data_IF_063220050070
#
_entry.id   IF_063220050070
#
_cell.length_a   1.000
_cell.length_b   1.000
_cell.length_c   1.000
_cell.angle_alpha   90.00
_cell.angle_beta   90.00
_cell.angle_gamma   90.00
#
_symmetry.space_group_name_H-M   'P 1'
#
loop_
_entity.id
_entity.type
_entity.pdbx_description
1 polymer ?
#
# COMPACT_ATOMS: atom_id res chain seq x y z
N UNK A 1 -42.20 -4.31 -58.38
CA UNK A 1 -40.59 -3.45 -57.41
C UNK A 1 -40.76 -4.04 -56.33
N UNK A 2 -40.33 -5.07 -56.08
CA UNK A 2 -40.37 -5.48 -54.32
C UNK A 2 -39.18 -5.19 -54.00
N UNK A 3 -39.76 -4.23 -52.64
CA UNK A 3 -38.24 -3.72 -51.88
C UNK A 3 -37.81 -4.99 -51.06
N UNK A 4 -37.02 -5.27 -50.59
CA UNK A 4 -36.39 -5.94 -49.48
C UNK A 4 -35.99 -5.35 -48.41
N UNK A 5 -36.60 -4.84 -46.65
CA UNK A 5 -36.30 -4.24 -45.94
C UNK A 5 -35.45 -5.45 -44.89
N UNK A 6 -34.28 -5.10 -45.01
CA UNK A 6 -33.49 -5.92 -44.08
C UNK A 6 -33.28 -5.16 -42.71
N UNK A 7 -33.78 -5.67 -41.46
CA UNK A 7 -33.34 -5.53 -40.48
C UNK A 7 -32.12 -6.24 -39.53
N UNK A 8 -31.55 -5.71 -39.38
CA UNK A 8 -30.15 -5.79 -38.75
C UNK A 8 -30.56 -5.90 -36.68
N UNK A 9 -30.70 -6.91 -36.19
CA UNK A 9 -30.60 -6.39 -34.78
C UNK A 9 -29.37 -5.81 -34.35
N UNK A 10 -29.28 -4.57 -33.95
CA UNK A 10 -28.04 -4.05 -32.97
C UNK A 10 -28.25 -4.62 -31.80
N UNK A 11 -27.04 -5.65 -31.78
CA UNK A 11 -26.96 -6.59 -30.39
C UNK A 11 -26.17 -5.21 -29.61
N UNK A 12 -27.00 -4.29 -28.66
CA UNK A 12 -26.01 -3.14 -27.88
C UNK A 12 -25.32 -4.72 -26.79
N UNK A 13 -24.09 -4.07 -27.02
CA UNK A 13 -23.20 -5.08 -25.82
C UNK A 13 -23.74 -4.79 -24.46
N UNK A 14 -24.24 -5.92 -23.42
CA UNK A 14 -24.52 -5.43 -21.97
C UNK A 14 -23.15 -4.81 -21.54
N UNK A 15 -23.23 -3.96 -20.78
CA UNK A 15 -22.26 -3.34 -19.79
C UNK A 15 -21.65 -4.69 -18.86
N UNK A 16 -20.51 -4.75 -19.01
CA UNK A 16 -19.81 -5.88 -18.06
C UNK A 16 -19.78 -5.00 -17.02
N UNK A 17 -19.67 -3.57 -16.76
CA UNK A 17 -18.85 -2.81 -15.34
C UNK A 17 -19.89 -2.19 -15.77
N UNK A 18 -21.04 -1.60 -14.06
CA UNK A 18 -21.78 -0.63 -13.78
C UNK A 18 -20.89 0.30 -13.04
N UNK A 19 -20.52 1.66 -13.07
CA UNK A 19 -20.44 2.82 -12.24
C UNK A 19 -21.43 3.05 -11.34
N UNK A 20 -20.86 3.17 -9.94
CA UNK A 20 -21.78 3.57 -8.74
C UNK A 20 -20.80 4.80 -7.99
N UNK A 21 -21.68 5.54 -7.70
CA UNK A 21 -21.27 6.77 -6.96
C UNK A 21 -21.11 6.68 -5.57
N UNK A 22 -20.42 7.33 -5.04
CA UNK A 22 -20.36 7.76 -3.82
C UNK A 22 -20.73 7.97 -2.84
N UNK A 23 -22.42 8.14 -3.30
CA UNK A 23 -23.78 7.80 -2.71
C UNK A 23 -24.01 6.65 -2.41
N UNK A 24 -24.26 5.59 -3.29
CA UNK A 24 -24.83 4.56 -3.46
C UNK A 24 -23.49 3.73 -2.89
N UNK A 25 -22.45 3.85 -2.75
CA UNK A 25 -21.33 3.22 -1.99
C UNK A 25 -20.83 3.22 -0.26
N UNK A 26 -20.91 4.23 -0.44
CA UNK A 26 -20.38 5.27 0.63
C UNK A 26 -18.76 5.44 0.58
N UNK A 27 -18.49 5.00 -0.13
CA UNK A 27 -17.06 5.46 -0.41
C UNK A 27 -16.68 6.64 -1.17
N UNK A 28 -16.07 7.69 -0.53
CA UNK A 28 -15.68 9.03 -0.43
C UNK A 28 -14.11 9.51 -1.01
N UNK A 29 -13.50 8.45 -0.73
CA UNK A 29 -12.10 8.72 -0.42
C UNK A 29 -11.31 9.56 -1.64
N UNK A 30 -10.87 10.51 -1.43
CA UNK A 30 -9.81 10.98 -2.90
C UNK A 30 -8.25 11.17 -2.43
N UNK A 31 -7.53 10.79 -3.16
CA UNK A 31 -5.80 11.43 -2.65
C UNK A 31 -5.64 12.11 -3.41
N UNK A 32 -5.61 13.52 -2.58
CA UNK A 32 -5.63 15.31 -3.51
C UNK A 32 -4.04 15.24 -2.58
N UNK A 33 -3.52 15.46 -3.66
CA UNK A 33 -2.19 16.23 -3.45
C UNK A 33 -2.21 17.63 -3.91
N UNK A 34 -1.03 18.23 -2.89
CA UNK A 34 -0.98 19.84 -3.23
C UNK A 34 0.34 20.08 -3.13
N UNK A 35 0.42 21.00 -4.02
CA UNK A 35 1.85 21.37 -4.67
C UNK A 35 2.72 22.67 -4.02
N UNK A 36 3.62 22.48 -4.30
CA UNK A 36 4.34 24.25 -3.50
C UNK A 36 5.22 24.42 -4.11
N UNK A 37 5.95 25.78 -4.11
CA UNK A 37 7.21 25.70 -4.96
C UNK A 37 8.62 25.10 -4.69
N UNK A 38 8.20 24.65 -3.29
CA UNK A 38 9.74 23.94 -2.91
C UNK A 38 9.21 22.33 -2.73
N UNK A 39 7.91 21.57 -3.19
CA UNK A 39 7.41 20.75 -3.53
C UNK A 39 6.68 20.65 -4.20
N UNK A 40 6.67 19.90 -6.05
CA UNK A 40 6.49 20.06 -7.17
C UNK A 40 7.11 18.56 -7.26
N UNK A 41 6.55 18.76 -8.72
CA UNK A 41 7.05 17.01 -9.72
C UNK A 41 8.76 17.92 -10.44
N UNK A 42 9.07 18.76 -10.46
CA UNK A 42 10.50 19.38 -10.44
C UNK A 42 11.42 18.76 -9.20
N UNK A 43 11.38 19.24 -8.32
CA UNK A 43 11.57 19.19 -6.95
C UNK A 43 11.98 17.69 -6.41
N UNK A 44 10.83 17.17 -6.20
CA UNK A 44 10.41 15.36 -6.16
C UNK A 44 9.83 14.31 -7.28
N UNK A 45 10.90 14.12 -8.07
CA UNK A 45 10.25 13.36 -9.30
C UNK A 45 9.05 12.14 -8.96
N UNK A 46 8.71 12.15 -7.69
CA UNK A 46 8.13 10.55 -7.47
C UNK A 46 6.98 11.20 -7.02
N UNK A 47 6.63 12.87 -7.29
CA UNK A 47 5.72 13.35 -6.56
C UNK A 47 4.18 13.21 -6.88
N UNK A 48 3.90 12.35 -7.54
CA UNK A 48 2.95 11.56 -8.04
C UNK A 48 2.77 9.79 -7.88
N UNK A 49 3.94 9.80 -7.19
CA UNK A 49 3.81 7.80 -6.84
C UNK A 49 3.08 8.29 -5.47
N UNK A 50 2.55 6.43 -5.16
CA UNK A 50 1.89 6.14 -3.98
C UNK A 50 0.22 6.38 -4.04
N UNK A 51 -0.19 6.26 -2.76
CA UNK A 51 -1.41 6.13 -2.99
C UNK A 51 -2.23 4.69 -3.16
N UNK A 52 -1.71 3.81 -2.34
CA UNK A 52 -2.03 2.63 -2.49
C UNK A 52 -3.64 2.11 -2.00
N UNK A 53 -3.78 0.89 -2.71
CA UNK A 53 -4.90 0.34 -2.33
C UNK A 53 -4.90 -1.06 -1.89
N UNK A 54 -4.99 -1.47 -0.23
CA UNK A 54 -5.07 -3.04 0.08
C UNK A 54 -6.69 -3.81 0.12
N UNK A 55 -6.85 -4.71 -0.24
CA UNK A 55 -8.27 -5.22 0.25
C UNK A 55 -8.25 -6.81 0.91
N UNK A 56 -9.08 -6.85 1.85
CA UNK A 56 -8.87 -8.30 2.54
C UNK A 56 -10.04 -8.28 3.64
N UNK A 57 -10.27 -9.34 3.98
CA UNK A 57 -11.80 -9.50 4.85
C UNK A 57 -10.95 -9.17 6.33
N UNK A 58 -11.27 -8.21 6.74
CA UNK A 58 -10.54 -7.83 8.16
C UNK A 58 -10.89 -8.15 9.19
N UNK A 59 -12.48 -8.51 9.41
CA UNK A 59 -13.42 -8.96 10.54
C UNK A 59 -13.19 -10.67 10.17
N UNK A 60 -13.08 -11.25 9.15
CA UNK A 60 -13.71 -12.58 8.86
C UNK A 60 -15.05 -12.64 8.96
N UNK A 61 -15.89 -11.94 8.32
CA UNK A 61 -17.55 -11.68 7.84
C UNK A 61 -17.32 -12.54 6.34
N UNK A 62 -16.55 -12.73 5.78
CA UNK A 62 -16.73 -13.15 4.51
C UNK A 62 -16.80 -12.37 3.07
N UNK A 63 -17.11 -10.87 4.00
CA UNK A 63 -17.33 -10.08 2.84
C UNK A 63 -15.68 -9.04 2.82
N UNK A 64 -14.83 -8.30 1.73
CA UNK A 64 -13.92 -7.93 1.00
C UNK A 64 -13.95 -6.61 1.50
N UNK A 65 -13.20 -5.93 2.93
CA UNK A 65 -13.04 -4.74 3.25
C UNK A 65 -11.96 -3.59 2.10
N UNK A 66 -11.95 -2.74 1.98
CA UNK A 66 -10.86 -1.78 1.23
C UNK A 66 -9.85 -0.93 2.47
N UNK A 67 -8.87 -0.55 2.50
CA UNK A 67 -7.60 0.39 2.86
C UNK A 67 -7.45 0.85 1.70
N UNK A 68 -7.21 2.25 1.87
CA UNK A 68 -6.36 3.46 0.89
C UNK A 68 -5.65 4.14 1.73
N UNK A 69 -3.98 4.36 1.41
CA UNK A 69 -3.19 5.18 1.91
C UNK A 69 -4.02 6.87 1.03
N UNK A 70 -3.52 7.29 1.45
CA UNK A 70 -3.07 8.91 0.77
C UNK A 70 -1.70 9.47 1.37
N UNK A 71 -1.05 10.06 0.12
CA UNK A 71 0.17 10.02 -0.07
C UNK A 71 0.06 11.11 1.47
N UNK A 72 -0.10 12.61 1.19
CA UNK A 72 0.18 13.76 2.27
C UNK A 72 -1.52 14.15 3.16
N UNK A 73 -2.55 12.93 3.28
CA UNK A 73 -3.69 12.70 4.14
C UNK A 73 -3.94 11.35 4.74
N UNK A 74 -4.81 11.57 6.03
CA UNK A 74 -5.11 10.21 6.65
C UNK A 74 -5.73 9.34 5.68
N UNK A 75 -4.95 7.95 5.92
CA UNK A 75 -5.54 7.08 5.51
C UNK A 75 -7.29 6.48 4.88
N UNK A 76 -7.72 5.64 4.32
CA UNK A 76 -9.21 5.44 4.83
C UNK A 76 -9.59 3.77 5.00
N UNK A 77 -9.82 3.22 5.76
CA UNK A 77 -10.43 1.97 6.11
C UNK A 77 -11.99 2.10 5.82
N UNK A 78 -12.33 0.97 4.99
CA UNK A 78 -14.27 0.65 4.50
C UNK A 78 -14.25 -0.54 4.71
N UNK A 79 -14.76 -0.46 5.31
CA UNK A 79 -15.91 -2.21 6.09
C UNK A 79 -16.88 -1.94 5.41
N UNK A 80 -16.92 -3.10 4.60
CA UNK A 80 -17.93 -3.59 3.51
C UNK A 80 -18.80 -4.08 4.44
N UNK A 81 -20.48 -3.51 3.91
CA UNK A 81 -21.33 -3.94 4.50
C UNK A 81 -22.57 -5.16 3.82
N UNK A 82 -22.19 -5.43 2.42
CA UNK A 82 -22.38 -6.04 1.56
C UNK A 82 -23.24 -5.45 0.45
N UNK A 83 -23.37 -5.80 -0.64
CA UNK A 83 -24.05 -5.21 -1.55
C UNK A 83 -23.47 -3.77 -2.28
N UNK A 84 -21.84 -3.94 -2.04
CA UNK A 84 -21.07 -2.52 -2.71
C UNK A 84 -21.15 -1.07 -1.63
N UNK A 85 -21.94 -1.49 -0.47
CA UNK A 85 -21.91 -0.55 0.70
C UNK A 85 -21.07 -0.83 1.38
N UNK A 86 -20.44 0.50 2.24
CA UNK A 86 -19.09 0.35 2.93
C UNK A 86 -19.09 1.64 3.58
N UNK A 87 -18.65 1.32 5.00
CA UNK A 87 -18.71 2.58 6.27
C UNK A 87 -17.50 2.71 6.12
N UNK A 88 -16.88 3.91 6.07
CA UNK A 88 -15.66 4.15 6.86
C UNK A 88 -15.76 4.43 8.35
N UNK A 89 -14.48 3.29 8.97
CA UNK A 89 -14.38 3.04 9.73
C UNK A 89 -12.86 3.27 10.74
N UNK A 90 -12.24 4.69 10.15
CA UNK A 90 -11.02 4.72 9.98
C UNK A 90 -10.50 5.14 11.29
N UNK A 91 -11.32 6.17 12.08
CA UNK A 91 -10.76 6.52 13.00
C UNK A 91 -11.25 5.39 14.40
N UNK A 92 -12.49 5.15 14.51
CA UNK A 92 -12.54 3.89 15.43
C UNK A 92 -11.33 2.40 15.26
N UNK A 93 -10.94 2.24 14.10
CA UNK A 93 -10.49 1.74 13.47
C UNK A 93 -8.75 2.25 14.56
N UNK A 94 -8.07 3.06 15.02
CA UNK A 94 -6.70 4.01 15.03
C UNK A 94 -6.29 3.70 13.95
N UNK A 95 -6.27 3.45 12.72
CA UNK A 95 -5.56 3.19 11.47
C UNK A 95 -5.19 4.42 10.35
N UNK A 96 -5.58 5.85 10.84
CA UNK A 96 -5.57 6.55 9.97
C UNK A 96 -4.14 6.85 9.62
N UNK A 97 -3.11 6.39 10.39
CA UNK A 97 -1.72 6.48 9.88
C UNK A 97 -1.19 7.75 10.66
N UNK A 98 0.05 8.54 10.12
CA UNK A 98 0.73 9.93 10.64
C UNK A 98 -0.31 10.75 9.22
N UNK A 99 -0.83 11.70 10.27
CA UNK A 99 -1.07 12.78 9.11
C UNK A 99 0.39 13.57 8.37
N UNK A 100 1.25 13.63 8.78
CA UNK A 100 2.30 13.83 8.61
C UNK A 100 2.90 13.02 7.38
N UNK A 101 4.20 13.40 6.46
CA UNK A 101 5.14 12.33 5.95
C UNK A 101 4.47 11.88 4.40
N UNK A 102 5.31 10.90 3.74
CA UNK A 102 4.63 10.50 2.12
C UNK A 102 4.33 9.12 2.24
N UNK A 103 2.77 8.84 2.34
CA UNK A 103 1.93 7.41 2.40
C UNK A 103 2.34 6.61 1.25
N UNK A 104 2.90 5.80 0.43
CA UNK A 104 3.11 4.97 -0.53
C UNK A 104 2.53 3.97 -0.81
N UNK A 105 2.47 2.59 -0.63
CA UNK A 105 2.03 1.51 -0.58
C UNK A 105 1.39 0.96 0.81
N UNK A 106 0.42 0.29 0.30
CA UNK A 106 -0.33 -0.32 1.42
C UNK A 106 -0.14 -2.13 0.97
N UNK A 107 -0.22 -3.29 2.37
CA UNK A 107 -0.48 -4.69 1.96
C UNK A 107 -1.15 -5.01 2.97
N UNK A 108 -2.07 -5.73 3.49
CA UNK A 108 -2.94 -6.24 4.11
C UNK A 108 -2.10 -7.88 3.97
N UNK A 109 -1.51 -8.42 5.41
CA UNK A 109 -1.11 -9.86 5.36
C UNK A 109 -1.31 -10.38 7.34
N UNK A 110 -1.60 -11.57 6.98
CA UNK A 110 -1.60 -12.27 8.62
C UNK A 110 -0.33 -11.76 9.22
N UNK A 111 0.26 -11.30 9.42
CA UNK A 111 1.99 -10.72 9.63
C UNK A 111 2.42 -11.73 10.84
N UNK A 112 1.59 -11.82 11.88
CA UNK A 112 2.21 -12.59 13.54
C UNK A 112 0.98 -13.82 13.36
N UNK A 113 0.42 -14.12 12.00
CA UNK A 113 -0.28 -16.00 12.19
C UNK A 113 -1.63 -16.09 13.31
N UNK A 114 -1.91 -14.64 13.28
CA UNK A 114 -3.19 -14.70 14.29
C UNK A 114 -4.73 -15.17 13.83
N UNK A 115 -4.58 -15.28 12.85
CA UNK A 115 -5.73 -15.45 11.50
C UNK A 115 -6.63 -13.84 11.07
N UNK A 116 -6.38 -12.58 11.57
CA UNK A 116 -6.56 -11.62 11.05
C UNK A 116 -5.56 -10.69 10.44
N UNK A 117 -6.44 -10.20 9.52
CA UNK A 117 -5.49 -9.27 8.40
C UNK A 117 -5.05 -8.00 9.48
N UNK A 118 -3.55 -8.21 8.83
CA UNK A 118 -3.03 -6.72 9.38
C UNK A 118 -2.15 -6.11 7.72
N UNK A 119 -2.35 -4.73 8.79
CA UNK A 119 -1.93 -3.43 7.59
C UNK A 119 -0.72 -2.68 7.71
N UNK A 120 0.10 -3.06 6.65
CA UNK A 120 1.37 -2.45 6.61
C UNK A 120 1.68 -1.31 5.60
N UNK A 121 1.88 -0.42 5.74
CA UNK A 121 1.84 1.18 5.54
C UNK A 121 3.49 1.43 5.43
N UNK A 122 3.85 1.64 3.71
CA UNK A 122 5.14 2.30 3.54
C UNK A 122 4.84 3.77 3.51
N UNK A 123 6.49 4.27 3.67
CA UNK A 123 6.76 5.64 3.60
C UNK A 123 7.83 6.09 2.79
N UNK A 124 7.69 7.61 2.31
CA UNK A 124 8.63 7.73 1.87
C UNK A 124 8.57 8.78 1.64
N UNK A 125 9.05 9.90 0.64
CA UNK A 125 9.18 11.41 0.22
C UNK A 125 10.80 12.38 1.20
N UNK A 126 10.80 13.18 0.61
CA UNK A 126 11.64 14.27 1.23
C UNK A 126 11.60 14.99 3.00
N UNK A 127 11.32 14.10 3.78
CA UNK A 127 10.97 13.96 4.96
C UNK A 127 12.34 13.30 5.88
N UNK A 128 12.26 14.05 7.59
CA UNK A 128 13.22 13.38 8.25
C UNK A 128 12.86 11.81 9.01
N UNK A 129 13.69 10.68 8.62
CA UNK A 129 13.68 9.58 9.23
C UNK A 129 12.52 8.86 9.87
N UNK A 130 12.03 9.94 10.91
CA UNK A 130 10.96 9.62 12.12
C UNK A 130 9.80 9.53 11.32
N UNK A 131 9.25 10.29 10.36
CA UNK A 131 8.17 10.62 9.53
C UNK A 131 8.19 9.53 7.98
N UNK A 132 9.27 9.06 7.84
CA UNK A 132 9.42 7.80 6.47
C UNK A 132 9.29 6.43 7.31
N UNK A 133 9.43 6.61 8.28
CA UNK A 133 9.39 4.90 8.97
C UNK A 133 7.80 4.34 8.77
N UNK A 134 8.25 3.69 8.10
CA UNK A 134 6.88 2.47 7.95
C UNK A 134 5.93 2.33 8.95
N UNK A 135 5.12 1.92 9.08
CA UNK A 135 3.91 1.53 10.18
C UNK A 135 3.24 0.30 9.98
N UNK A 136 3.31 -0.63 10.80
CA UNK A 136 2.81 -1.82 10.87
C UNK A 136 1.05 -1.88 11.98
N UNK A 137 0.17 -2.12 11.18
CA UNK A 137 -1.38 -1.91 12.38
C UNK A 137 -1.86 -3.13 12.77
N UNK A 138 -1.23 -3.73 13.31
CA UNK A 138 -2.06 -4.99 13.90
C UNK A 138 -3.32 -4.71 14.54
N UNK A 139 -3.59 -5.83 13.76
CA UNK A 139 -5.40 -6.19 14.38
C UNK A 139 -5.32 -6.84 15.30
N UNK A 140 -6.41 -6.25 16.46
CA UNK A 140 -6.40 -6.21 17.63
C UNK A 140 -7.68 -7.30 18.40
N UNK A 141 -8.81 -7.90 16.63
CA UNK A 141 -10.08 -7.92 16.69
C UNK A 141 -10.92 -6.75 16.54
N UNK A 142 -12.32 -7.18 16.63
CA UNK A 142 -13.24 -5.90 17.04
C UNK A 142 -12.66 -4.71 15.88
N UNK A 143 -12.24 -4.67 14.87
CA UNK A 143 -12.21 -3.56 14.04
C UNK A 143 -11.41 -2.60 14.84
N UNK A 144 -10.26 -2.87 15.73
CA UNK A 144 -9.18 -2.45 16.69
C UNK A 144 -7.74 -2.20 15.67
N UNK A 145 -7.32 -1.32 15.68
CA UNK A 145 -5.94 -1.53 15.23
C UNK A 145 -4.75 -1.03 16.06
N UNK A 146 -3.28 -1.36 16.50
CA UNK A 146 -2.39 -1.04 16.97
C UNK A 146 -1.29 -1.15 15.83
N UNK A 147 -0.29 0.54 16.00
CA UNK A 147 0.90 0.49 15.04
C UNK A 147 1.85 -0.06 16.45
N UNK A 148 2.20 -1.23 15.72
CA UNK A 148 3.62 -2.00 16.44
C UNK A 148 4.93 -2.33 15.37
N UNK A 149 5.12 -1.28 14.45
CA UNK A 149 6.42 -1.47 13.54
C UNK A 149 7.18 -1.60 13.70
N UNK A 150 7.69 -0.68 14.84
CA UNK A 150 8.95 -1.00 15.86
C UNK A 150 8.91 -2.38 16.14
N UNK A 151 8.02 -2.64 17.55
CA UNK A 151 8.26 -3.98 18.27
C UNK A 151 8.08 -4.95 17.29
N UNK A 152 7.76 -5.15 15.99
CA UNK A 152 8.04 -6.08 14.87
C UNK A 152 9.69 -5.81 14.13
N UNK A 153 10.27 -4.81 14.32
CA UNK A 153 11.21 -4.56 13.53
C UNK A 153 10.95 -3.77 12.16
N UNK A 154 9.68 -3.94 11.75
CA UNK A 154 9.82 -3.27 10.12
C UNK A 154 8.99 -1.89 10.05
N UNK A 155 9.98 -0.96 11.09
CA UNK A 155 9.35 0.79 11.03
C UNK A 155 10.63 1.16 10.46
N UNK A 156 10.90 0.13 8.67
CA UNK A 156 12.54 1.10 7.85
C UNK A 156 11.90 2.02 7.63
N UNK A 157 12.73 3.16 7.49
CA UNK A 157 13.27 4.53 7.12
C UNK A 157 13.28 4.78 6.19
N UNK A 158 13.61 3.57 4.84
CA UNK A 158 13.92 3.65 3.81
C UNK A 158 12.61 4.08 2.62
N UNK A 159 12.90 4.68 1.09
CA UNK A 159 12.44 5.02 0.37
C UNK A 159 11.41 4.42 -0.29
N UNK A 160 10.65 3.99 0.79
CA UNK A 160 9.37 2.64 0.81
C UNK A 160 8.23 3.09 -0.10
N UNK A 161 8.22 1.92 -1.25
CA UNK A 161 6.98 1.94 -2.28
C UNK A 161 6.29 0.95 -2.16
N UNK A 162 6.40 -0.83 -1.83
CA UNK A 162 5.53 -1.33 -1.55
C UNK A 162 6.28 -2.61 -1.02
N UNK A 163 5.14 -3.46 0.06
CA UNK A 163 6.23 -4.61 0.39
C UNK A 163 5.37 -5.64 -0.17
N UNK A 164 5.71 -7.08 0.15
CA UNK A 164 5.36 -8.02 -0.16
C UNK A 164 5.49 -9.59 1.04
N UNK A 165 4.43 -9.67 1.18
CA UNK A 165 4.93 -10.70 2.50
C UNK A 165 4.53 -12.20 1.52
N UNK A 166 5.28 -12.77 2.13
CA UNK A 166 5.13 -14.85 1.66
C UNK A 166 6.26 -15.71 2.72
N UNK A 167 5.99 -16.67 2.60
CA UNK A 167 6.90 -17.77 3.33
C UNK A 167 8.49 -17.73 2.68
N UNK A 168 9.41 -17.16 2.68
CA UNK A 168 10.64 -17.17 1.50
C UNK A 168 11.54 -18.44 2.21
N UNK A 169 11.36 -18.85 3.67
CA UNK A 169 12.60 -20.09 4.36
C UNK A 169 11.69 -21.63 4.46
N UNK A 170 9.87 -21.38 4.11
CA UNK A 170 9.08 -22.79 4.29
C UNK A 170 9.27 -22.79 5.44
N UNK A 171 9.53 -22.01 6.79
CA UNK A 171 9.38 -22.63 8.02
C UNK A 171 7.70 -22.16 8.44
N UNK A 172 6.99 -21.46 7.96
CA UNK A 172 5.61 -21.49 7.68
C UNK A 172 5.14 -19.88 8.22
N UNK A 173 6.32 -18.84 8.56
CA UNK A 173 5.78 -17.91 8.92
C UNK A 173 6.14 -17.27 7.89
N UNK A 174 5.35 -15.76 7.85
CA UNK A 174 6.03 -14.72 6.63
C UNK A 174 6.90 -13.68 7.03
N UNK A 175 7.85 -13.67 5.60
CA UNK A 175 8.90 -12.80 5.92
C UNK A 175 8.30 -11.93 5.12
N UNK A 176 9.16 -11.01 4.91
CA UNK A 176 8.73 -9.53 4.02
C UNK A 176 9.67 -9.47 3.06
N UNK A 177 9.65 -8.70 1.90
CA UNK A 177 10.27 -8.47 1.31
C UNK A 177 10.14 -6.96 0.96
N UNK A 178 10.57 -5.36 0.99
CA UNK A 178 10.23 -4.18 0.83
C UNK A 178 10.93 -3.92 -0.31
N UNK A 179 10.59 -3.07 -1.43
CA UNK A 179 10.87 -2.67 -2.14
C UNK A 179 11.13 -0.93 -1.85
N UNK A 180 11.78 -0.60 -2.68
CA UNK A 180 12.17 0.82 -2.24
C UNK A 180 12.84 1.45 -3.78
N UNK A 181 12.88 2.89 -3.68
CA UNK A 181 13.12 3.26 -5.01
C UNK A 181 14.41 4.61 -4.07
N UNK A 182 15.08 5.03 -5.39
CA UNK A 182 16.52 5.94 -5.22
C UNK A 182 15.62 7.26 -5.55
N UNK A 183 16.01 8.07 -4.70
CA UNK A 183 15.61 9.66 -4.42
C UNK A 183 16.83 10.11 -5.07
N UNK A 184 17.64 10.12 -5.86
CA UNK A 184 19.34 10.68 -6.19
C UNK A 184 18.46 10.38 -7.66
N UNK A 185 19.22 11.68 -8.63
CA UNK A 185 19.09 12.04 -9.94
C UNK A 185 20.02 11.22 -10.41
N UNK A 186 20.11 10.37 -11.16
CA UNK A 186 21.49 9.58 -12.23
C UNK A 186 21.08 10.33 -13.18
N UNK A 187 22.37 10.63 -13.82
CA UNK A 187 22.43 11.29 -15.64
C UNK A 187 22.72 9.80 -15.85
N UNK A 188 21.92 9.52 -17.30
CA UNK A 188 22.27 7.92 -18.14
C UNK A 188 23.14 7.86 -18.06
N UNK A 189 24.40 8.30 -18.57
CA UNK A 189 25.82 7.96 -18.39
C UNK A 189 26.69 7.57 -17.73
N UNK A 190 25.84 8.18 -16.40
CA UNK A 190 26.26 7.32 -14.94
C UNK A 190 25.98 5.74 -14.80
N UNK A 191 25.14 5.82 -15.25
CA UNK A 191 24.26 4.55 -14.70
C UNK A 191 24.91 3.49 -14.23
N UNK A 192 25.43 2.99 -15.31
CA UNK A 192 26.72 1.67 -15.46
C UNK A 192 27.91 1.77 -13.91
N UNK A 193 28.48 2.90 -13.65
CA UNK A 193 28.85 3.25 -12.18
C UNK A 193 28.18 2.78 -11.05
N UNK A 194 26.97 3.08 -11.03
CA UNK A 194 25.80 2.89 -9.72
C UNK A 194 25.18 1.48 -9.37
N UNK A 195 25.28 0.95 -10.70
CA UNK A 195 24.87 -0.16 -10.95
C UNK A 195 25.18 -1.38 -9.86
N UNK A 196 26.98 -0.68 -8.90
CA UNK A 196 26.64 -2.09 -8.15
C UNK A 196 26.64 -1.21 -6.79
N UNK A 197 26.01 -0.03 -6.49
CA UNK A 197 26.42 0.46 -5.23
C UNK A 197 24.74 0.11 -4.39
N UNK A 198 25.24 -0.50 -3.66
CA UNK A 198 24.14 -0.36 -2.18
C UNK A 198 23.45 0.88 -1.60
N UNK A 199 22.34 1.29 -1.09
CA UNK A 199 22.10 2.30 -0.46
C UNK A 199 21.22 2.01 0.53
N UNK A 200 21.35 2.03 1.62
CA UNK A 200 20.55 1.45 3.27
C UNK A 200 19.41 1.99 3.07
N UNK A 201 18.51 2.80 2.42
CA UNK A 201 17.37 3.53 2.36
C UNK A 201 17.17 3.68 1.00
N UNK A 202 17.81 2.71 0.25
CA UNK A 202 17.35 2.58 -1.42
C UNK A 202 17.35 1.55 -2.30
N UNK A 203 18.14 0.62 -1.45
CA UNK A 203 18.26 -0.77 -1.89
C UNK A 203 16.59 -1.34 -1.77
N UNK A 204 16.77 -2.68 -2.48
CA UNK A 204 14.90 -3.13 -1.54
C UNK A 204 15.58 -3.92 -0.64
N UNK A 205 14.74 -4.65 0.19
CA UNK A 205 15.13 -5.39 1.30
C UNK A 205 14.48 -6.69 1.46
N UNK A 206 15.09 -7.78 1.64
CA UNK A 206 14.07 -9.04 2.21
C UNK A 206 14.99 -8.88 4.44
N UNK A 207 13.10 -9.05 4.93
CA UNK A 207 13.15 -9.51 6.12
C UNK A 207 12.74 -10.64 6.47
N UNK A 208 13.41 -11.48 7.28
CA UNK A 208 13.25 -13.18 7.87
C UNK A 208 12.58 -12.83 9.14
N UNK A 209 11.34 -13.63 8.97
CA UNK A 209 10.51 -13.18 10.63
C UNK A 209 11.27 -14.10 11.46
N UNK A 210 11.50 -14.19 12.18
CA UNK A 210 11.84 -14.83 13.83
C UNK A 210 11.19 -14.99 14.69
N UNK A 211 9.79 -15.08 14.64
CA UNK A 211 8.93 -15.25 15.94
C UNK A 211 8.20 -14.30 15.98
N UNK A 212 7.78 -13.21 14.90
CA UNK A 212 7.07 -12.13 15.26
C UNK A 212 7.95 -10.79 15.51
N UNK A 213 9.24 -11.29 14.81
CA UNK A 213 10.62 -10.35 14.71
C UNK A 213 11.29 -10.07 13.64
N UNK A 214 11.08 -9.57 12.66
CA UNK A 214 11.40 -9.26 11.75
C UNK A 214 13.33 -9.03 11.52
N UNK A 215 13.95 -9.19 10.73
CA UNK A 215 15.34 -9.20 10.71
C UNK A 215 16.28 -9.17 9.32
N UNK A 216 16.55 -7.98 8.61
CA UNK A 216 17.23 -7.68 7.48
C UNK A 216 18.23 -8.92 7.20
N UNK A 217 17.50 -9.64 6.34
CA UNK A 217 18.53 -10.81 5.85
C UNK A 217 19.04 -10.53 4.23
N UNK A 218 18.90 -8.70 4.06
CA UNK A 218 19.46 -8.41 1.94
C UNK A 218 20.68 -9.60 1.78
N UNK A 219 21.56 -8.97 2.01
CA UNK A 219 23.00 -9.44 1.76
C UNK A 219 23.35 -10.54 2.07
N UNK A 220 22.54 -11.29 2.75
CA UNK A 220 22.81 -12.87 3.10
C UNK A 220 21.80 -13.54 1.74
N UNK A 221 20.89 -12.92 1.16
CA UNK A 221 20.11 -13.33 0.52
C UNK A 221 20.52 -12.95 -1.14
N UNK A 222 22.03 -12.03 -1.46
CA UNK A 222 22.31 -11.61 -2.47
C UNK A 222 21.06 -10.17 -3.00
N UNK A 223 20.38 -9.41 -2.15
CA UNK A 223 19.51 -8.41 -2.60
C UNK A 223 20.54 -7.25 -2.49
N UNK A 224 20.92 -6.70 -3.43
CA UNK A 224 21.93 -5.34 -3.23
C UNK A 224 21.58 -4.33 -3.72
#
# INVERSE_FOLDING_TARGET
MTGLVFYLPLYCQESLFKLLTSRETGISFSNMLSETENLNVMAYEYFYNGGGVAVGDINNDGLTDIFFTANMKSNKLYLNLGNMKFRDITKQAGCEGRNTGWKTGVTMADVNGDGLLDIYICYSGKHPDNIRANQLFINKGNQVFTDQAKEYGLDDVGYSTQAAFFDYDNDGDLDMFLLNHNVKKFDNMELARFRQETSPLASNKLFQNEGNRFRDVSTKAGIT
#
